data_IF_333942366477
#
_entry.id   IF_333942366477
#
_cell.length_a   1.000
_cell.length_b   1.000
_cell.length_c   1.000
_cell.angle_alpha   90.00
_cell.angle_beta   90.00
_cell.angle_gamma   90.00
#
_symmetry.space_group_name_H-M   'P 1'
#
loop_
_entity.id
_entity.type
_entity.pdbx_description
1 polymer ?
#
# COMPACT_ATOMS: atom_id res chain seq x y z
N UNK A 1 7.11 22.47 4.75
CA UNK A 1 6.57 21.44 5.84
C UNK A 1 5.96 19.89 5.60
N UNK A 2 5.23 20.62 4.37
CA UNK A 2 4.29 18.84 3.83
C UNK A 2 5.43 17.83 3.50
N UNK A 3 6.04 18.22 2.71
CA UNK A 3 7.43 17.40 2.19
C UNK A 3 7.76 16.28 2.89
N UNK A 4 8.34 16.86 4.78
CA UNK A 4 8.89 15.95 5.53
C UNK A 4 7.71 15.20 5.91
N UNK A 5 6.55 15.60 6.21
CA UNK A 5 5.61 14.54 6.65
C UNK A 5 5.16 13.29 5.35
N UNK A 6 5.48 13.56 4.23
CA UNK A 6 5.55 12.83 3.13
C UNK A 6 6.63 12.12 2.83
N UNK A 7 8.10 12.18 3.42
CA UNK A 7 9.11 11.76 3.35
C UNK A 7 9.42 10.81 4.22
N UNK A 8 8.91 11.24 5.63
CA UNK A 8 9.05 10.14 6.65
C UNK A 8 7.43 8.98 6.87
N UNK A 9 6.28 9.53 6.07
CA UNK A 9 5.33 8.43 5.52
C UNK A 9 5.74 7.59 4.81
N UNK A 10 6.44 7.93 3.54
CA UNK A 10 6.97 7.11 3.03
C UNK A 10 8.44 5.94 3.66
N UNK A 11 8.77 6.65 4.26
CA UNK A 11 10.24 5.67 5.11
C UNK A 11 9.42 4.48 6.02
N UNK A 12 8.00 5.23 6.86
CA UNK A 12 7.18 4.01 7.87
C UNK A 12 6.81 2.83 6.78
N UNK A 13 6.17 2.87 5.63
CA UNK A 13 5.52 2.08 4.48
C UNK A 13 6.65 0.96 4.05
N UNK A 14 8.03 1.91 3.86
CA UNK A 14 9.02 1.16 3.43
C UNK A 14 9.55 -0.14 4.33
N UNK A 15 9.31 0.55 5.45
CA UNK A 15 9.81 -0.28 6.74
C UNK A 15 8.90 -1.76 7.01
N UNK A 16 7.52 -1.01 6.46
CA UNK A 16 6.22 -2.31 6.72
C UNK A 16 6.37 -3.00 5.51
N UNK A 17 6.95 -2.97 4.20
CA UNK A 17 7.13 -3.67 3.15
C UNK A 17 8.09 -4.46 3.26
N UNK A 18 9.33 -4.25 4.17
CA UNK A 18 10.11 -5.24 4.53
C UNK A 18 9.79 -6.14 5.82
N UNK A 19 8.64 -5.38 6.64
CA UNK A 19 8.48 -6.48 7.58
C UNK A 19 7.76 -7.62 7.02
N UNK A 20 6.74 -7.26 6.24
CA UNK A 20 6.01 -7.90 5.47
C UNK A 20 6.37 -9.06 4.56
N UNK A 21 7.61 -8.62 3.67
CA UNK A 21 8.58 -9.36 2.74
C UNK A 21 9.09 -10.71 4.00
N UNK A 22 9.49 -10.42 5.25
CA UNK A 22 9.97 -11.50 5.76
C UNK A 22 9.43 -12.34 6.63
N UNK A 23 8.07 -11.95 6.74
CA UNK A 23 7.11 -12.73 7.22
C UNK A 23 6.51 -13.80 6.16
N UNK A 24 5.94 -12.84 5.17
CA UNK A 24 5.23 -13.60 4.18
C UNK A 24 6.53 -14.78 3.43
N UNK A 25 7.69 -14.03 3.07
CA UNK A 25 8.66 -15.46 2.17
C UNK A 25 8.62 -16.48 2.75
N UNK A 26 8.22 -16.81 4.54
CA UNK A 26 8.01 -17.97 5.21
C UNK A 26 6.76 -19.07 4.69
N UNK A 27 6.01 -18.33 3.87
CA UNK A 27 4.71 -19.16 3.36
C UNK A 27 4.52 -19.57 1.94
N UNK A 28 5.08 -18.79 1.34
CA UNK A 28 5.24 -18.48 -0.10
C UNK A 28 3.78 -18.68 -0.65
N UNK A 29 2.57 -18.01 -0.69
CA UNK A 29 1.50 -18.14 -1.17
C UNK A 29 1.57 -17.11 -1.83
N UNK A 30 1.03 -17.93 -3.17
CA UNK A 30 0.61 -17.13 -4.74
C UNK A 30 -0.10 -15.99 -4.67
N UNK A 31 -0.97 -15.35 -3.38
CA UNK A 31 -1.59 -14.51 -3.08
C UNK A 31 -1.11 -13.43 -2.23
N UNK A 32 0.06 -13.75 -1.40
CA UNK A 32 0.96 -13.04 -1.11
C UNK A 32 2.13 -12.29 -1.75
N UNK A 33 2.51 -13.24 -2.65
CA UNK A 33 3.33 -12.55 -4.12
C UNK A 33 2.85 -11.42 -4.62
N UNK A 34 1.28 -11.93 -5.07
CA UNK A 34 0.69 -10.60 -5.73
C UNK A 34 0.60 -9.50 -4.84
N UNK A 35 0.13 -9.58 -3.43
CA UNK A 35 0.07 -8.47 -2.66
C UNK A 35 1.41 -7.85 -2.31
N UNK A 36 2.59 -8.40 -2.07
CA UNK A 36 3.84 -8.10 -2.11
C UNK A 36 3.83 -6.58 -3.27
N UNK A 37 3.38 -7.48 -4.76
CA UNK A 37 3.91 -7.06 -5.70
C UNK A 37 2.95 -5.35 -6.06
N UNK A 38 1.83 -5.54 -5.80
CA UNK A 38 1.06 -4.80 -5.54
C UNK A 38 1.41 -3.14 -4.65
N UNK A 39 1.88 -3.53 -3.59
CA UNK A 39 2.13 -2.94 -2.54
C UNK A 39 3.74 -1.95 -3.07
N UNK A 40 4.36 -3.15 -3.47
CA UNK A 40 5.76 -2.31 -3.88
C UNK A 40 5.47 -1.44 -4.85
N UNK A 41 4.92 -1.46 -6.16
CA UNK A 41 4.57 -0.75 -6.93
C UNK A 41 3.33 0.35 -6.97
N UNK A 42 2.53 0.30 -5.41
CA UNK A 42 1.92 1.82 -4.77
C UNK A 42 2.95 2.58 -4.21
N UNK A 43 3.89 1.93 -3.57
CA UNK A 43 4.90 2.47 -2.83
C UNK A 43 6.02 3.13 -3.54
N UNK A 44 6.51 2.82 -4.69
CA UNK A 44 7.20 3.44 -6.00
C UNK A 44 6.23 4.53 -6.38
N UNK A 45 4.98 4.55 -6.26
CA UNK A 45 3.64 5.57 -6.63
C UNK A 45 4.01 7.00 -5.61
N UNK A 46 4.06 6.57 -4.29
CA UNK A 46 4.32 7.54 -3.03
C UNK A 46 6.07 8.05 -3.50
N UNK A 47 6.92 7.20 -3.75
CA UNK A 47 8.08 7.64 -4.41
C UNK A 47 8.02 8.30 -5.34
N UNK A 48 7.59 8.28 -6.47
CA UNK A 48 7.77 9.29 -7.82
C UNK A 48 6.91 11.04 -7.19
N UNK A 49 5.55 10.12 -6.41
CA UNK A 49 5.02 11.44 -6.19
C UNK A 49 6.01 12.51 -4.74
N UNK A 50 6.70 11.80 -3.93
CA UNK A 50 7.57 12.54 -3.06
C UNK A 50 9.02 13.10 -3.31
N UNK A 51 9.60 12.50 -4.64
CA UNK A 51 10.48 13.13 -4.99
C UNK A 51 10.11 13.40 -6.45
N UNK A 52 9.24 13.92 -6.89
CA UNK A 52 8.68 14.78 -8.13
C UNK A 52 9.51 14.02 -9.47
N UNK A 53 10.01 12.53 -9.27
CA UNK A 53 10.59 11.65 -10.24
C UNK A 53 9.47 11.67 -11.06
N UNK A 54 9.72 11.47 -12.47
CA UNK A 54 8.49 10.87 -13.81
C UNK A 54 9.38 9.11 -13.34
N UNK A 55 8.71 8.02 -13.05
CA UNK A 55 9.24 6.95 -13.07
C UNK A 55 8.28 6.17 -13.99
N UNK A 56 7.16 6.41 -13.81
CA UNK A 56 6.09 6.01 -15.25
C UNK A 56 5.31 6.90 -15.92
N UNK A 57 4.87 6.36 -16.87
CA UNK A 57 3.79 7.64 -17.51
C UNK A 57 2.31 7.49 -16.49
N UNK A 58 1.81 8.71 -16.65
CA UNK A 58 0.52 8.98 -16.23
C UNK A 58 -0.57 7.35 -16.50
N UNK A 59 -0.41 6.94 -17.60
CA UNK A 59 -1.21 5.99 -18.09
C UNK A 59 -1.17 4.95 -17.08
N UNK A 60 0.16 4.50 -16.53
CA UNK A 60 0.42 3.58 -15.95
C UNK A 60 -0.39 3.80 -14.14
N UNK A 61 0.03 5.07 -14.09
CA UNK A 61 -0.51 5.11 -12.44
C UNK A 61 -1.81 5.13 -12.10
N UNK A 62 -2.82 5.80 -13.73
CA UNK A 62 -3.99 5.63 -13.28
C UNK A 62 -4.58 4.14 -13.01
N UNK A 63 -4.07 2.88 -14.19
CA UNK A 63 -4.05 1.63 -14.07
C UNK A 63 -3.85 1.02 -12.50
N UNK A 64 -2.36 1.39 -11.76
CA UNK A 64 -1.94 1.32 -10.62
C UNK A 64 -2.62 2.13 -9.45
N UNK A 65 -3.04 3.22 -9.53
CA UNK A 65 -4.52 3.43 -8.93
C UNK A 65 -5.75 2.69 -8.94
N UNK A 66 -6.15 2.56 -9.66
CA UNK A 66 -7.21 1.58 -10.03
C UNK A 66 -6.90 0.11 -9.22
N UNK A 67 -6.30 -0.47 -9.64
CA UNK A 67 -6.00 -1.89 -9.74
C UNK A 67 -5.38 -1.99 -8.10
N UNK A 68 -4.68 -1.02 -7.41
CA UNK A 68 -3.94 -0.85 -6.04
C UNK A 68 -5.09 -1.23 -5.44
N UNK A 69 -5.96 0.24 -5.69
CA UNK A 69 -7.23 0.77 -4.35
C UNK A 69 -8.13 -0.53 -4.25
N UNK A 70 -8.47 -0.76 -5.30
CA UNK A 70 -9.86 -2.66 -6.08
C UNK A 70 -9.34 -3.32 -4.88
N UNK A 71 -7.46 -3.70 -4.91
CA UNK A 71 -6.91 -4.84 -4.55
C UNK A 71 -6.97 -4.93 -2.86
N UNK A 72 -6.34 -3.50 -2.55
CA UNK A 72 -6.51 -3.59 -0.92
C UNK A 72 -7.69 -3.46 -0.29
N UNK A 73 -8.68 -2.98 -0.94
CA UNK A 73 -10.31 -2.90 -0.52
C UNK A 73 -10.79 -4.19 -0.36
N UNK A 74 -10.53 -4.81 -1.54
CA UNK A 74 -10.80 -6.48 -1.69
C UNK A 74 -10.41 -7.60 -0.85
N UNK A 75 -8.47 -6.91 -0.21
CA UNK A 75 -7.90 -7.62 0.36
C UNK A 75 -8.52 -7.40 2.25
N UNK A 76 -8.95 -5.66 2.41
CA UNK A 76 -9.09 -5.62 4.06
C UNK A 76 -10.91 -6.43 3.81
N UNK A 77 -11.26 -6.86 2.72
CA UNK A 77 -13.32 -7.44 3.19
C UNK A 77 -13.35 -8.65 3.00
N UNK A 78 -12.35 -9.47 1.81
CA UNK A 78 -12.63 -11.11 1.63
C UNK A 78 -11.63 -11.42 2.03
N UNK A 79 -9.96 -11.03 2.37
CA UNK A 79 -9.25 -11.81 3.01
C UNK A 79 -8.66 -11.58 4.18
N UNK A 80 -9.40 -11.60 5.58
CA UNK A 80 -9.22 -11.43 6.77
C UNK A 80 -7.78 -11.81 7.44
N UNK A 81 -7.04 -12.88 7.11
CA UNK A 81 -5.97 -14.17 7.08
C UNK A 81 -4.25 -12.76 6.27
N UNK A 82 -4.89 -11.42 5.82
CA UNK A 82 -3.72 -10.92 5.52
C UNK A 82 -3.69 -10.36 6.30
N UNK A 83 -3.88 -10.01 7.09
CA UNK A 83 -3.96 -9.49 8.38
C UNK A 83 -2.77 -9.83 9.55
N UNK A 84 -1.74 -9.44 9.23
CA UNK A 84 -0.74 -10.61 9.09
C UNK A 84 -0.78 -10.97 11.23
N UNK A 85 -1.24 -10.54 12.04
CA UNK A 85 -1.65 -11.19 13.27
C UNK A 85 -2.85 -12.14 13.08
N UNK A 86 -2.51 -13.04 13.66
CA UNK A 86 -4.13 -14.05 13.95
C UNK A 86 -4.69 -12.86 14.99
N UNK A 87 -4.02 -11.86 15.50
CA UNK A 87 -5.22 -11.12 16.77
C UNK A 87 -5.70 -9.97 15.75
N UNK A 88 -5.36 -9.53 14.31
CA UNK A 88 -6.96 -8.96 13.70
C UNK A 88 -7.43 -9.74 12.92
N UNK A 89 -7.65 -10.82 12.68
CA UNK A 89 -8.73 -11.60 12.39
C UNK A 89 -9.83 -11.36 14.08
N UNK A 90 -9.78 -11.07 15.17
CA UNK A 90 -10.38 -11.10 16.14
C UNK A 90 -10.61 -9.60 16.36
N UNK A 91 -9.66 -8.75 15.79
CA UNK A 91 -9.49 -7.61 16.50
C UNK A 91 -10.80 -6.50 16.12
N UNK A 92 -11.15 -5.57 16.44
CA UNK A 92 -13.10 -4.63 16.91
C UNK A 92 -12.46 -4.26 15.05
N UNK A 93 -13.95 -3.98 14.32
CA UNK A 93 -13.79 -3.26 13.11
C UNK A 93 -13.11 -2.26 12.65
N UNK A 94 -13.00 -1.56 13.90
CA UNK A 94 -12.78 0.21 13.83
C UNK A 94 -10.66 -0.28 13.48
N UNK A 95 -9.69 -1.22 14.64
CA UNK A 95 -8.53 -1.53 13.55
C UNK A 95 -8.69 -1.73 12.36
N UNK A 96 -9.32 -2.91 11.53
CA UNK A 96 -9.60 -2.39 10.45
C UNK A 96 -9.74 -1.32 9.27
N UNK A 97 -10.42 -0.21 9.94
CA UNK A 97 -10.69 0.95 9.31
C UNK A 97 -9.93 1.83 9.35
N UNK A 98 -8.77 1.67 10.61
CA UNK A 98 -7.91 2.32 10.58
C UNK A 98 -6.55 2.23 9.75
N UNK A 99 -6.67 0.73 9.59
CA UNK A 99 -5.53 0.50 8.54
C UNK A 99 -5.89 1.15 7.18
N UNK A 100 -6.94 0.92 6.77
CA UNK A 100 -7.64 2.10 5.36
C UNK A 100 -7.72 3.54 5.32
N UNK A 101 -7.61 4.06 6.87
CA UNK A 101 -7.34 5.32 6.71
C UNK A 101 -5.36 5.67 6.40
N UNK A 102 -4.99 4.73 7.16
CA UNK A 102 -3.41 4.97 7.30
C UNK A 102 -3.14 4.58 5.38
N UNK A 103 -3.51 3.95 4.78
CA UNK A 103 -3.54 3.95 3.39
C UNK A 103 -3.75 4.97 2.29
N UNK A 104 -4.90 5.76 2.88
CA UNK A 104 -5.87 6.46 2.26
C UNK A 104 -4.34 8.05 1.85
N UNK A 105 -3.17 8.46 2.17
CA UNK A 105 -2.44 8.95 1.88
C UNK A 105 -1.69 8.22 0.93
N UNK A 106 -1.15 7.12 0.62
CA UNK A 106 -0.88 6.46 -0.32
C UNK A 106 -1.86 6.64 -1.61
N UNK A 107 -2.87 6.56 -1.66
CA UNK A 107 -3.80 6.57 -3.00
C UNK A 107 -3.85 8.08 -3.38
N UNK A 108 -3.67 9.31 -2.17
CA UNK A 108 -3.76 10.50 -2.72
C UNK A 108 -2.56 10.56 -3.38
N UNK A 109 -1.28 10.22 -3.04
CA UNK A 109 -0.48 10.45 -3.76
C UNK A 109 -0.09 10.10 -5.23
N UNK A 110 -0.76 8.87 -5.16
CA UNK A 110 -0.70 8.04 -6.83
C UNK A 110 -2.10 8.93 -7.59
N UNK A 111 -2.76 9.01 -7.14
CA UNK A 111 -4.25 10.02 -7.54
C UNK A 111 -3.31 11.24 -8.46
N UNK A 112 -2.50 12.04 -7.61
CA UNK A 112 -1.65 13.28 -8.22
C UNK A 112 -1.18 12.81 -9.33
N UNK A 113 -0.29 11.89 -9.57
CA UNK A 113 0.27 11.24 -10.53
C UNK A 113 -0.26 10.61 -11.77
N UNK A 114 -1.48 10.38 -11.33
CA UNK A 114 -2.79 9.76 -12.42
C UNK A 114 -3.33 10.65 -13.17
N UNK A 115 -3.65 11.55 -12.41
CA UNK A 115 -4.50 12.59 -13.30
C UNK A 115 -4.50 14.17 -12.67
N UNK A 116 -3.42 14.22 -12.49
CA UNK A 116 -2.77 15.98 -12.29
C UNK A 116 -1.83 16.09 -13.37
#
# INVERSE_FOLDING_TARGET
MSFFLWTIYLGVLGLSLVAYVKEEWRKYTILGLIDFIISIVTWFGLFSFVTGQTIFTQEIWRIVFVVGLCWDIAGSLFFPHKLTSREMEEGPFFLRFASLLFIFPLYYGIYQLAFI
#
